data_IF_775537305065
#
_entry.id   IF_775537305065
#
_cell.length_a   1.000
_cell.length_b   1.000
_cell.length_c   1.000
_cell.angle_alpha   90.00
_cell.angle_beta   90.00
_cell.angle_gamma   90.00
#
_symmetry.space_group_name_H-M   'P 1'
#
loop_
_entity.id
_entity.type
_entity.pdbx_description
1 polymer ?
#
# COMPACT_ATOMS: atom_id res chain seq x y z
N UNK A 1 -62.29 4.07 19.25
CA UNK A 1 -60.44 3.20 19.24
C UNK A 1 -60.40 2.56 17.82
N UNK A 2 -59.44 3.72 17.59
CA UNK A 2 -58.19 3.55 17.59
C UNK A 2 -57.09 4.84 17.05
N UNK A 3 -57.41 5.61 17.90
CA UNK A 3 -55.96 6.88 17.52
C UNK A 3 -54.84 6.10 17.85
N UNK A 4 -53.71 6.39 17.07
CA UNK A 4 -52.56 5.96 17.32
C UNK A 4 -51.83 5.25 16.84
N UNK A 5 -51.09 5.27 16.08
CA UNK A 5 -49.86 4.14 15.17
C UNK A 5 -49.50 4.87 13.70
N UNK A 6 -49.83 6.08 13.35
CA UNK A 6 -49.33 6.27 11.92
C UNK A 6 -48.22 7.77 12.28
N UNK A 7 -47.80 8.23 13.80
CA UNK A 7 -46.95 8.84 14.16
C UNK A 7 -45.50 8.32 14.73
N UNK A 8 -45.21 7.24 14.53
CA UNK A 8 -44.33 6.43 15.29
C UNK A 8 -43.36 5.41 13.96
N UNK A 9 -43.69 6.01 13.05
CA UNK A 9 -42.55 5.69 11.87
C UNK A 9 -41.64 6.90 11.39
N UNK A 10 -40.17 7.53 12.01
CA UNK A 10 -39.61 8.21 11.04
C UNK A 10 -39.22 7.16 9.55
N UNK A 11 -39.65 7.69 8.83
CA UNK A 11 -39.04 7.07 7.86
C UNK A 11 -37.77 7.50 7.72
N UNK A 12 -37.39 5.71 7.19
CA UNK A 12 -35.98 5.71 7.36
C UNK A 12 -35.11 6.79 6.42
N UNK A 13 -35.43 7.46 5.07
CA UNK A 13 -34.93 8.84 5.02
C UNK A 13 -34.68 10.19 5.76
N UNK A 14 -35.59 10.02 7.23
CA UNK A 14 -35.26 11.22 7.50
C UNK A 14 -34.05 10.69 9.09
N UNK A 15 -34.19 9.17 9.08
CA UNK A 15 -32.58 9.16 10.00
C UNK A 15 -31.40 8.90 9.28
N UNK A 16 -32.09 8.70 8.04
CA UNK A 16 -30.57 8.54 6.98
C UNK A 16 -30.18 10.09 7.03
N UNK A 17 -31.06 10.85 6.20
CA UNK A 17 -30.61 12.49 6.31
C UNK A 17 -30.22 13.24 7.30
N UNK A 18 -30.49 12.42 8.27
CA UNK A 18 -30.02 13.56 9.31
C UNK A 18 -28.39 13.03 10.14
N UNK A 19 -28.14 11.83 9.78
CA UNK A 19 -27.22 11.13 10.40
C UNK A 19 -25.79 11.31 9.66
N UNK A 20 -26.48 11.52 8.12
CA UNK A 20 -25.49 11.31 7.29
C UNK A 20 -25.27 12.76 6.29
N UNK A 21 -26.40 13.49 6.52
CA UNK A 21 -25.89 14.85 5.93
C UNK A 21 -24.56 15.62 7.06
N UNK A 22 -24.77 15.64 7.94
CA UNK A 22 -23.95 16.52 8.97
C UNK A 22 -22.47 15.90 8.74
N UNK A 23 -22.54 14.61 8.78
CA UNK A 23 -21.34 14.09 8.27
C UNK A 23 -20.80 14.00 6.90
N UNK A 24 -21.70 14.71 5.77
CA UNK A 24 -21.91 14.55 4.21
C UNK A 24 -21.13 15.98 4.18
N UNK A 25 -21.85 17.04 5.25
CA UNK A 25 -21.80 18.47 5.16
C UNK A 25 -20.41 18.80 6.03
N UNK A 26 -19.51 18.23 7.10
CA UNK A 26 -18.53 17.96 7.67
C UNK A 26 -17.24 18.04 6.54
N UNK A 27 -17.41 16.96 5.61
CA UNK A 27 -16.64 16.51 4.52
C UNK A 27 -16.61 17.64 3.62
N UNK A 28 -17.65 18.42 3.32
CA UNK A 28 -17.89 19.28 2.54
C UNK A 28 -17.25 20.78 3.00
N UNK A 29 -16.95 20.84 4.34
CA UNK A 29 -16.28 21.76 4.96
C UNK A 29 -14.87 21.66 5.50
N UNK A 30 -14.00 20.62 5.16
CA UNK A 30 -12.55 20.10 5.30
C UNK A 30 -11.79 21.07 4.53
N UNK A 31 -11.68 22.34 4.80
CA UNK A 31 -10.34 22.92 4.35
C UNK A 31 -8.96 22.04 3.74
N UNK A 32 -8.56 22.98 3.26
CA UNK A 32 -7.21 21.95 2.52
C UNK A 32 -6.41 21.38 3.36
N UNK A 33 -6.49 21.26 4.92
CA UNK A 33 -5.54 20.75 6.15
C UNK A 33 -6.75 19.80 6.39
N UNK A 34 -7.70 19.72 6.16
CA UNK A 34 -8.34 18.51 6.81
C UNK A 34 -8.35 17.39 5.55
N UNK A 35 -8.69 17.70 4.54
CA UNK A 35 -8.23 16.47 3.70
C UNK A 35 -6.69 16.25 2.99
N UNK A 36 -5.56 17.21 3.65
CA UNK A 36 -4.18 16.52 4.03
C UNK A 36 -4.01 15.88 5.09
N UNK A 37 -4.72 15.94 6.15
CA UNK A 37 -4.88 14.84 7.28
C UNK A 37 -5.42 13.44 7.23
N UNK A 38 -6.78 13.54 6.58
CA UNK A 38 -7.21 13.04 6.38
C UNK A 38 -6.46 11.65 5.16
N UNK A 39 -6.21 12.25 4.17
CA UNK A 39 -5.47 11.46 3.33
C UNK A 39 -3.58 11.06 3.52
N UNK A 40 -3.27 11.63 4.53
CA UNK A 40 -2.13 11.76 5.25
C UNK A 40 -2.60 10.02 5.98
N UNK A 41 -3.49 10.06 6.88
CA UNK A 41 -4.20 8.70 7.70
C UNK A 41 -4.59 7.43 6.88
N UNK A 42 -5.10 7.87 5.99
CA UNK A 42 -5.39 6.38 4.44
C UNK A 42 -4.19 6.21 4.10
N UNK A 43 -3.03 6.90 3.51
CA UNK A 43 -1.85 6.51 3.15
C UNK A 43 -0.90 5.32 4.03
N UNK A 44 -0.97 5.85 5.56
CA UNK A 44 -0.38 5.15 6.58
C UNK A 44 -1.17 4.07 6.92
N UNK A 45 -2.54 3.68 6.81
CA UNK A 45 -3.61 2.71 6.96
C UNK A 45 -3.17 1.88 6.21
N UNK A 46 -3.23 2.40 5.02
CA UNK A 46 -3.26 1.41 3.46
C UNK A 46 -2.14 0.48 3.55
N UNK A 47 -0.54 0.76 4.32
CA UNK A 47 0.62 0.27 4.90
C UNK A 47 0.45 -0.69 5.83
N UNK A 48 -0.16 0.03 7.02
CA UNK A 48 -0.40 -0.57 8.09
C UNK A 48 -1.41 -0.70 9.34
N UNK A 49 -2.73 -1.13 8.79
CA UNK A 49 -2.41 -2.53 8.99
C UNK A 49 -2.67 -3.25 7.55
N UNK A 50 -3.29 -2.56 6.54
CA UNK A 50 -3.84 -3.03 5.28
C UNK A 50 -3.11 -3.71 4.06
N UNK A 51 -1.91 -3.19 4.54
CA UNK A 51 -1.17 -3.25 2.95
C UNK A 51 -0.27 -4.64 3.30
N UNK A 52 -0.88 -5.46 3.82
CA UNK A 52 0.35 -6.68 3.51
C UNK A 52 1.16 -6.80 2.27
N UNK A 53 0.59 -6.39 1.42
CA UNK A 53 1.93 -6.71 0.14
C UNK A 53 3.13 -5.69 0.19
N UNK A 54 2.97 -4.69 0.71
CA UNK A 54 3.46 -3.53 0.49
C UNK A 54 4.40 -3.96 2.16
N UNK A 55 3.76 -4.63 2.96
CA UNK A 55 4.94 -4.89 3.98
C UNK A 55 5.93 -6.08 3.87
N UNK A 56 5.34 -7.38 3.25
CA UNK A 56 5.82 -7.85 2.79
C UNK A 56 7.13 -7.79 1.63
N UNK A 57 6.84 -6.80 0.57
CA UNK A 57 8.06 -6.00 -0.20
C UNK A 57 8.93 -5.19 0.17
N UNK A 58 8.90 -4.50 1.02
CA UNK A 58 9.83 -3.87 1.64
C UNK A 58 10.42 -4.65 2.75
N UNK A 59 9.95 -5.77 3.62
CA UNK A 59 11.16 -6.29 4.32
C UNK A 59 11.73 -7.16 3.19
N UNK A 60 11.20 -7.56 2.14
CA UNK A 60 12.03 -8.56 1.01
C UNK A 60 13.32 -7.31 0.81
N UNK A 61 12.94 -6.40 0.88
CA UNK A 61 13.93 -5.11 0.55
C UNK A 61 14.97 -5.36 1.36
N UNK A 62 14.49 -5.13 2.92
CA UNK A 62 15.42 -5.09 3.95
C UNK A 62 16.40 -6.70 4.38
N UNK A 63 15.78 -7.32 3.94
CA UNK A 63 16.54 -8.39 4.58
C UNK A 63 17.86 -8.66 3.18
N UNK A 64 17.93 -8.03 1.97
CA UNK A 64 18.82 -8.30 1.02
C UNK A 64 19.74 -6.92 1.47
N UNK A 65 19.34 -5.54 1.66
CA UNK A 65 19.79 -4.54 1.69
C UNK A 65 20.27 -4.57 2.95
N UNK A 66 21.27 -3.98 3.85
CA UNK A 66 21.77 -3.86 4.77
C UNK A 66 22.20 -2.24 4.90
N UNK A 67 22.44 -1.19 3.68
CA UNK A 67 22.59 -0.04 3.81
C UNK A 67 21.12 0.66 3.67
N UNK A 68 20.70 1.17 5.10
CA UNK A 68 20.34 1.99 4.97
C UNK A 68 19.98 3.25 3.95
N UNK A 69 20.82 4.46 3.47
CA UNK A 69 20.60 4.98 2.24
C UNK A 69 20.23 4.02 0.81
N UNK A 70 20.73 2.90 0.92
CA UNK A 70 19.90 2.15 -0.41
C UNK A 70 18.61 1.72 0.04
N UNK A 71 18.02 1.34 0.72
CA UNK A 71 16.99 0.83 1.51
C UNK A 71 15.96 1.60 0.69
N UNK A 72 16.46 3.33 1.44
CA UNK A 72 15.95 4.73 1.36
C UNK A 72 15.37 5.13 0.24
N UNK A 73 16.40 4.70 -0.97
CA UNK A 73 16.16 5.12 -2.31
C UNK A 73 15.56 4.24 -3.15
N UNK A 74 15.36 2.47 -1.99
CA UNK A 74 14.49 1.63 -3.23
C UNK A 74 13.03 2.05 -2.65
N UNK A 75 12.71 2.75 -1.63
CA UNK A 75 11.26 2.95 -1.12
C UNK A 75 10.88 4.12 -2.02
N UNK A 76 11.70 5.00 -2.03
CA UNK A 76 11.53 6.54 -2.87
C UNK A 76 11.18 5.94 -4.12
N UNK A 77 11.89 5.36 -4.92
CA UNK A 77 11.48 5.21 -6.40
C UNK A 77 10.41 4.42 -6.63
N UNK A 78 10.37 3.15 -5.49
CA UNK A 78 8.37 2.35 -5.50
C UNK A 78 7.42 3.52 -5.17
N UNK A 79 7.65 4.59 -3.77
CA UNK A 79 6.84 5.40 -3.45
C UNK A 79 6.41 6.25 -4.73
N UNK A 80 7.47 6.54 -5.60
CA UNK A 80 7.04 7.83 -6.52
C UNK A 80 6.41 7.28 -7.81
N UNK A 81 7.03 6.04 -8.20
CA UNK A 81 6.09 4.95 -9.34
C UNK A 81 4.70 4.77 -9.02
N UNK A 82 4.73 4.57 -7.61
CA UNK A 82 3.49 4.20 -7.25
C UNK A 82 2.33 5.52 -6.85
N UNK A 83 3.15 6.46 -6.77
CA UNK A 83 2.00 7.55 -6.99
C UNK A 83 1.82 7.94 -8.70
N UNK A 84 2.64 7.69 -9.14
CA UNK A 84 2.25 7.85 -10.62
C UNK A 84 1.17 7.08 -11.18
N UNK A 85 1.22 6.00 -11.05
CA UNK A 85 -0.03 5.13 -11.75
C UNK A 85 -1.11 5.26 -10.88
N UNK A 86 -1.29 5.38 -9.55
CA UNK A 86 -2.49 5.76 -8.89
C UNK A 86 -3.16 6.82 -8.85
N UNK A 87 -1.68 8.28 -9.32
CA UNK A 87 -2.89 9.41 -9.66
C UNK A 87 -3.59 9.13 -11.16
N UNK A 88 -2.66 8.60 -11.69
CA UNK A 88 -3.35 8.39 -13.31
C UNK A 88 -4.59 7.08 -13.61
N UNK A 89 -4.54 6.39 -12.40
CA UNK A 89 -5.88 5.39 -12.33
C UNK A 89 -6.62 6.24 -11.24
N UNK A 90 -6.99 7.12 -10.55
CA UNK A 90 -7.74 7.69 -9.95
C UNK A 90 -8.33 8.86 -10.86
N UNK A 91 -7.38 9.49 -11.58
CA UNK A 91 -7.89 10.53 -13.19
C UNK A 91 -8.41 10.00 -14.27
N UNK A 92 -8.76 8.12 -13.99
CA UNK A 92 -9.40 7.17 -15.23
C UNK A 92 -8.68 7.18 -16.31
N UNK A 93 -7.40 7.71 -16.47
CA UNK A 93 -6.06 7.85 -17.98
C UNK A 93 -5.85 6.30 -17.84
N UNK A 94 -5.99 5.79 -16.88
CA UNK A 94 -5.04 4.00 -16.84
C UNK A 94 -5.78 3.24 -16.09
N UNK A 95 -6.55 2.16 -16.76
CA UNK A 95 -7.11 1.53 -16.50
C UNK A 95 -7.22 -0.35 -16.70
N UNK A 96 -6.38 -0.93 -15.58
CA UNK A 96 -6.09 -2.49 -15.52
C UNK A 96 -6.63 -3.24 -14.81
N UNK A 97 -7.02 -4.34 -15.73
CA UNK A 97 -8.31 -4.97 -14.36
C UNK A 97 -7.48 -5.63 -13.45
N UNK A 98 -8.06 -5.95 -12.10
CA UNK A 98 -7.51 -6.59 -10.91
C UNK A 98 -7.18 -8.03 -10.81
N UNK A 99 -7.68 -8.81 -11.87
CA UNK A 99 -7.07 -9.91 -12.20
C UNK A 99 -5.86 -9.85 -12.78
N UNK A 100 -5.61 -9.15 -13.30
CA UNK A 100 -4.06 -8.92 -13.92
C UNK A 100 -3.35 -7.84 -13.12
N UNK A 101 -3.47 -7.04 -12.32
CA UNK A 101 -3.12 -6.19 -11.59
C UNK A 101 -2.36 -6.88 -10.34
N UNK A 102 -3.17 -7.39 -9.52
CA UNK A 102 -3.07 -7.97 -7.99
C UNK A 102 -2.14 -9.59 -8.45
N UNK A 103 -2.21 -10.54 -9.33
CA UNK A 103 -1.46 -11.01 -9.64
C UNK A 103 0.44 -10.65 -9.93
N UNK A 104 0.23 -9.75 -10.38
CA UNK A 104 1.55 -9.17 -10.51
C UNK A 104 2.30 -8.06 -9.71
N UNK A 105 1.27 -7.69 -8.90
CA UNK A 105 1.88 -7.38 -7.02
C UNK A 105 2.51 -8.50 -6.60
N UNK A 106 1.70 -9.78 -6.64
CA UNK A 106 2.38 -11.09 -6.33
C UNK A 106 3.22 -11.32 -6.24
N UNK A 107 3.75 -11.13 -7.69
CA UNK A 107 4.60 -11.69 -8.50
C UNK A 107 6.20 -11.28 -8.06
N UNK A 108 5.79 -9.69 -8.08
CA UNK A 108 6.40 -8.95 -7.84
C UNK A 108 7.30 -8.94 -6.68
N UNK A 109 6.71 -9.63 -5.40
CA UNK A 109 7.29 -9.76 -4.04
C UNK A 109 7.98 -11.14 -4.12
N UNK A 110 7.70 -12.63 -4.90
CA UNK A 110 8.00 -13.44 -5.18
C UNK A 110 9.73 -13.56 -5.59
N UNK A 111 9.05 -12.59 -6.75
CA UNK A 111 10.74 -12.49 -7.63
C UNK A 111 11.47 -11.39 -6.30
N UNK A 112 11.77 -10.60 -5.77
CA UNK A 112 12.13 -9.81 -4.49
C UNK A 112 12.87 -11.00 -3.64
N UNK A 113 11.88 -12.10 -2.91
CA UNK A 113 12.30 -13.00 -2.06
C UNK A 113 13.18 -14.26 -2.68
N UNK A 114 12.63 -14.40 -3.78
CA UNK A 114 13.59 -15.81 -4.91
C UNK A 114 15.09 -14.76 -4.66
N UNK A 115 15.12 -13.99 -5.33
CA UNK A 115 16.01 -13.26 -5.63
C UNK A 115 17.17 -13.14 -4.07
N UNK A 116 16.58 -12.54 -2.48
CA UNK A 116 16.89 -12.54 -1.87
C UNK A 116 17.86 -14.28 -1.73
N UNK A 117 17.18 -14.92 -1.87
CA UNK A 117 18.07 -16.55 -1.69
C UNK A 117 19.16 -17.00 -2.61
N UNK A 118 18.70 -16.74 -3.84
CA UNK A 118 19.43 -17.92 -5.16
C UNK A 118 20.33 -16.82 -5.85
N UNK A 119 20.50 -15.81 -5.82
CA UNK A 119 21.41 -14.57 -6.77
C UNK A 119 22.64 -14.35 -5.85
N UNK A 120 23.49 -14.64 -5.95
CA UNK A 120 24.49 -13.19 -5.24
C UNK A 120 24.76 -11.72 -5.64
N UNK A 121 25.26 -11.42 -4.59
CA UNK A 121 25.43 -9.79 -4.67
C UNK A 121 25.16 -8.82 -5.71
N UNK A 122 26.34 -9.04 -6.22
CA UNK A 122 26.80 -8.21 -7.32
C UNK A 122 25.69 -8.67 -8.57
N UNK A 123 24.75 -9.37 -9.00
CA UNK A 123 24.28 -9.59 -9.90
C UNK A 123 23.06 -8.88 -9.85
N UNK A 124 22.16 -9.18 -8.37
CA UNK A 124 21.16 -8.46 -7.69
C UNK A 124 21.00 -7.04 -8.29
N UNK A 125 22.13 -6.07 -8.10
CA UNK A 125 21.99 -4.87 -8.12
C UNK A 125 22.04 -3.69 -9.31
N UNK A 126 22.35 -4.63 -10.31
CA UNK A 126 22.05 -4.41 -11.71
C UNK A 126 20.93 -3.95 -12.41
N UNK A 127 19.53 -4.46 -11.84
CA UNK A 127 18.54 -4.17 -12.54
C UNK A 127 17.76 -3.76 -11.20
N UNK A 128 18.11 -3.94 -10.39
CA UNK A 128 17.34 -3.74 -9.11
C UNK A 128 16.39 -2.32 -9.01
N UNK A 129 17.09 -1.17 -9.01
CA UNK A 129 16.54 0.34 -9.24
C UNK A 129 15.25 -0.20 -10.12
N UNK A 130 15.61 -0.30 -11.33
CA UNK A 130 14.53 -0.43 -12.22
C UNK A 130 13.15 -1.35 -11.87
N UNK A 131 13.93 -2.39 -11.41
CA UNK A 131 12.43 -3.56 -11.24
C UNK A 131 11.51 -2.76 -10.15
N UNK A 132 12.29 -2.42 -9.08
CA UNK A 132 11.16 -1.80 -7.87
C UNK A 132 10.56 -0.85 -8.13
N UNK A 133 11.02 0.30 -8.90
CA UNK A 133 10.44 1.56 -9.88
C UNK A 133 8.94 0.81 -10.68
N UNK A 134 9.53 -0.38 -11.62
CA UNK A 134 8.46 -1.24 -11.97
C UNK A 134 7.10 -1.56 -11.55
N UNK A 135 7.73 -2.02 -10.46
CA UNK A 135 6.73 -2.51 -8.80
C UNK A 135 5.76 -2.07 -9.02
N UNK A 136 6.65 -0.50 -8.19
CA UNK A 136 5.76 0.77 -7.80
C UNK A 136 4.50 1.36 -8.61
N UNK A 137 5.49 0.94 -10.00
CA UNK A 137 4.12 1.41 -11.17
C UNK A 137 3.02 -0.07 -10.85
N UNK A 138 3.04 -0.85 -11.02
CA UNK A 138 1.75 -2.28 -10.86
C UNK A 138 1.28 -1.56 -9.51
N UNK A 139 1.99 -1.67 -8.51
CA UNK A 139 1.41 -1.53 -6.97
C UNK A 139 0.44 -0.48 -6.87
N UNK A 140 0.73 0.54 -7.66
CA UNK A 140 -0.36 2.30 -7.79
C UNK A 140 -1.25 1.70 -8.51
N UNK A 141 -1.08 0.90 -9.49
CA UNK A 141 -2.46 0.48 -10.06
C UNK A 141 -3.67 -0.17 -9.46
N UNK A 142 -2.99 -0.51 -8.27
CA UNK A 142 -3.98 -1.83 -7.76
C UNK A 142 -3.63 -1.23 -6.66
N UNK A 143 -3.75 -0.60 -6.38
CA UNK A 143 -4.22 0.65 -5.45
C UNK A 143 -5.62 1.86 -5.60
N UNK A 144 -5.22 1.95 -6.99
CA UNK A 144 -5.67 3.05 -7.68
C UNK A 144 -7.96 1.80 -7.43
N UNK A 145 -7.45 1.00 -8.00
CA UNK A 145 -8.56 -0.53 -8.36
C UNK A 145 -9.20 -0.42 -6.59
N UNK A 146 -8.58 -0.31 -5.63
CA UNK A 146 -9.15 -0.33 -4.53
C UNK A 146 -9.62 0.94 -4.22
N UNK A 147 -9.51 2.30 -4.45
CA UNK A 147 -10.38 3.02 -4.24
C UNK A 147 -11.48 3.16 -5.08
N UNK A 148 -11.44 2.62 -6.45
CA UNK A 148 -12.60 2.89 -7.83
C UNK A 148 -13.75 2.33 -6.85
N UNK A 149 -13.63 0.93 -5.68
CA UNK A 149 -14.52 0.43 -5.52
C UNK A 149 -15.15 1.06 -4.32
N UNK A 150 -14.67 1.82 -3.84
CA UNK A 150 -15.48 2.46 -2.94
C UNK A 150 -15.76 4.16 -3.48
N UNK A 151 -16.02 4.04 -4.53
CA UNK A 151 -16.32 5.89 -5.33
C UNK A 151 -15.78 7.05 -4.70
N UNK A 152 -14.41 6.57 -3.96
CA UNK A 152 -13.93 7.93 -3.88
C UNK A 152 -13.87 8.80 -4.94
N UNK A 153 -14.41 10.10 -4.86
CA UNK A 153 -14.21 11.03 -5.81
C UNK A 153 -13.71 12.35 -5.53
N UNK A 154 -12.53 12.64 -5.79
CA UNK A 154 -12.03 13.90 -5.35
C UNK A 154 -12.01 14.79 -6.05
N UNK A 155 -12.45 16.11 -5.72
CA UNK A 155 -12.47 17.83 -6.42
C UNK A 155 -11.01 17.78 -6.98
N UNK A 156 -11.19 18.08 -8.21
CA UNK A 156 -10.05 19.36 -8.99
C UNK A 156 -8.76 19.91 -7.78
N UNK A 157 -9.77 20.61 -7.11
CA UNK A 157 -8.56 21.36 -6.48
C UNK A 157 -8.02 20.65 -5.54
N UNK A 158 -8.81 19.32 -4.85
CA UNK A 158 -7.81 18.96 -3.66
C UNK A 158 -7.32 17.68 -3.98
N UNK A 159 -7.50 17.32 -5.52
CA UNK A 159 -6.71 15.96 -6.08
C UNK A 159 -5.59 15.95 -5.71
N UNK A 160 -4.30 17.14 -5.72
CA UNK A 160 -2.95 16.75 -5.47
C UNK A 160 -2.17 17.40 -4.46
N UNK A 161 -3.23 17.91 -3.29
CA UNK A 161 -2.93 17.95 -1.99
C UNK A 161 -3.42 16.32 -1.40
N UNK A 162 -4.69 15.98 -1.98
CA UNK A 162 -4.71 14.14 -1.20
C UNK A 162 -3.44 13.26 -1.79
N UNK A 163 -3.38 13.40 -2.78
CA UNK A 163 -2.42 12.60 -3.90
C UNK A 163 -0.79 13.01 -2.63
N UNK A 164 -0.21 13.92 -2.47
CA UNK A 164 0.98 14.44 -1.93
C UNK A 164 0.35 13.89 -0.67
N UNK A 165 -0.48 14.36 0.02
CA UNK A 165 -0.19 13.92 1.56
C UNK A 165 -0.50 11.59 1.52
N UNK A 166 -1.53 11.64 0.14
CA UNK A 166 -1.49 9.79 0.93
C UNK A 166 -0.09 9.40 0.46
N UNK A 167 0.74 9.77 -0.29
CA UNK A 167 1.68 9.06 -0.39
C UNK A 167 3.10 10.19 0.66
N UNK A 168 2.75 10.41 1.46
CA UNK A 168 3.22 11.05 2.55
C UNK A 168 3.66 9.88 3.60
N UNK A 169 2.01 9.56 3.74
CA UNK A 169 1.61 8.70 4.63
C UNK A 169 1.69 7.26 4.28
N UNK A 170 2.01 6.94 3.08
CA UNK A 170 2.38 5.45 2.37
C UNK A 170 4.26 5.45 2.94
N UNK A 171 4.79 6.46 2.60
CA UNK A 171 5.92 6.79 2.91
C UNK A 171 6.29 6.38 4.42
N UNK A 172 5.64 6.85 5.62
CA UNK A 172 6.13 7.03 6.85
C UNK A 172 5.33 5.69 7.14
N UNK A 173 4.43 4.77 6.60
CA UNK A 173 3.89 3.38 6.79
C UNK A 173 5.42 3.02 6.37
N UNK A 174 5.90 2.78 5.33
CA UNK A 174 7.14 2.15 4.98
C UNK A 174 8.36 2.01 5.67
N UNK A 175 8.42 3.63 5.87
CA UNK A 175 9.41 3.80 7.14
C UNK A 175 9.29 2.92 8.45
N UNK A 176 8.16 3.05 9.04
CA UNK A 176 7.31 2.54 10.35
C UNK A 176 8.27 0.68 9.90
N UNK A 177 7.93 0.23 8.92
CA UNK A 177 7.33 -1.05 9.29
C UNK A 177 9.31 -1.48 8.91
N UNK A 178 10.44 -0.74 7.91
CA UNK A 178 11.88 -0.41 8.46
C UNK A 178 12.58 -0.43 9.53
N UNK A 179 11.67 0.51 10.39
CA UNK A 179 12.42 0.67 11.38
C UNK A 179 12.34 -0.41 12.03
N UNK A 180 10.68 -0.92 12.75
CA UNK A 180 10.57 -1.87 13.36
C UNK A 180 11.71 -2.91 13.09
N UNK A 181 11.78 -3.55 11.89
CA UNK A 181 12.61 -4.33 11.30
C UNK A 181 14.10 -4.14 11.54
N UNK A 182 14.24 -3.02 11.67
CA UNK A 182 16.65 -2.34 11.88
C UNK A 182 16.15 -2.47 13.37
N UNK A 183 15.26 -2.40 14.11
CA UNK A 183 15.22 -2.40 15.69
C UNK A 183 15.46 -4.31 15.60
N UNK A 184 14.66 -4.84 15.29
CA UNK A 184 14.67 -6.10 15.83
C UNK A 184 15.97 -7.13 15.35
N UNK A 185 16.43 -6.54 14.36
CA UNK A 185 17.63 -7.23 13.19
C UNK A 185 18.95 -6.57 13.60
N UNK A 186 19.58 -5.35 14.05
CA UNK A 186 20.46 -4.73 14.11
C UNK A 186 21.60 -4.60 14.98
N UNK A 187 20.82 -5.59 16.27
CA UNK A 187 22.04 -5.95 16.87
C UNK A 187 23.25 -7.28 16.32
N UNK A 188 22.16 -8.14 15.52
CA UNK A 188 22.51 -9.70 15.13
C UNK A 188 23.21 -9.72 13.78
N UNK A 189 23.31 -8.61 12.76
CA UNK A 189 23.42 -8.21 11.36
C UNK A 189 24.48 -8.62 10.78
N UNK A 190 25.84 -8.26 11.75
CA UNK A 190 27.05 -8.49 11.53
C UNK A 190 27.76 -9.75 11.88
N UNK A 191 26.38 -10.45 12.11
CA UNK A 191 26.76 -12.46 12.57
C UNK A 191 26.58 -13.22 11.37
N UNK A 192 27.79 -14.02 11.56
CA UNK A 192 27.81 -14.83 10.25
C UNK A 192 26.35 -15.87 9.77
N UNK A 193 25.60 -16.15 11.11
CA UNK A 193 24.95 -16.83 10.86
C UNK A 193 23.53 -16.11 10.89
N UNK A 194 23.51 -14.93 11.02
CA UNK A 194 22.01 -14.08 10.84
C UNK A 194 21.39 -14.41 9.19
N UNK A 195 22.47 -13.90 8.18
CA UNK A 195 22.05 -14.70 6.84
C UNK A 195 21.30 -15.81 6.81
N UNK A 196 21.86 -17.04 7.26
CA UNK A 196 21.37 -18.66 7.22
C UNK A 196 20.32 -18.90 7.80
N UNK A 197 20.13 -18.27 9.27
CA UNK A 197 18.99 -18.41 10.60
C UNK A 197 18.02 -17.41 9.88
N UNK A 198 18.07 -16.09 9.94
CA UNK A 198 17.21 -14.73 9.72
C UNK A 198 16.68 -14.96 8.43
N UNK A 199 17.60 -14.14 7.92
CA UNK A 199 17.23 -13.69 6.47
C UNK A 199 16.46 -14.49 5.50
N UNK A 200 17.44 -15.55 5.10
CA UNK A 200 17.43 -16.85 4.37
C UNK A 200 15.67 -17.31 4.48
N UNK A 201 15.75 -17.73 6.20
CA UNK A 201 14.28 -18.09 6.17
C UNK A 201 12.93 -17.23 6.12
N UNK A 202 13.58 -16.15 6.52
CA UNK A 202 12.33 -14.86 6.29
C UNK A 202 11.67 -14.76 4.84
N UNK A 203 13.05 -14.43 4.09
CA UNK A 203 12.98 -14.11 2.55
C UNK A 203 12.25 -15.75 2.02
N UNK A 204 12.59 -16.80 2.53
CA UNK A 204 11.80 -18.06 1.81
C UNK A 204 10.07 -17.93 2.31
N UNK A 205 10.16 -17.63 3.49
CA UNK A 205 8.21 -17.55 3.99
C UNK A 205 7.84 -16.44 3.11
N UNK A 206 8.53 -15.39 3.02
CA UNK A 206 7.85 -14.31 1.98
C UNK A 206 7.95 -15.14 0.63
N UNK A 207 8.64 -15.75 0.04
CA UNK A 207 8.58 -15.96 -1.28
C UNK A 207 7.28 -17.61 -1.11
N UNK A 208 7.25 -18.12 -0.35
CA UNK A 208 6.36 -19.36 -0.36
C UNK A 208 4.79 -18.56 -0.16
N UNK A 209 5.00 -17.41 0.71
CA UNK A 209 3.25 -17.20 0.99
C UNK A 209 2.94 -16.25 -0.77
N UNK A 210 4.09 -15.52 -0.93
CA UNK A 210 3.88 -14.64 -2.28
C UNK A 210 3.14 -15.54 -3.27
N UNK A 211 4.31 -16.65 -3.45
CA UNK A 211 3.79 -17.54 -4.62
C UNK A 211 2.72 -18.16 -4.69
N UNK A 212 2.28 -18.82 -3.20
CA UNK A 212 0.48 -18.97 -3.01
C UNK A 212 -0.18 -17.97 -3.57
N UNK A 213 0.00 -16.79 -3.36
CA UNK A 213 -0.89 -15.63 -3.42
C UNK A 213 -1.13 -15.38 -5.08
N UNK A 214 -0.06 -15.64 -5.86
CA UNK A 214 -0.20 -15.81 -7.28
C UNK A 214 -0.79 -16.47 -7.76
N UNK A 215 -0.53 -17.47 -7.39
CA UNK A 215 -1.83 -18.70 -8.02
C UNK A 215 -3.01 -18.35 -7.28
N UNK A 216 -3.59 -17.52 -6.24
CA UNK A 216 -5.06 -17.48 -5.93
C UNK A 216 -5.52 -16.59 -6.09
N UNK A 217 -4.62 -15.19 -7.07
CA UNK A 217 -5.22 -14.33 -7.49
C UNK A 217 -5.25 -14.50 -9.11
N UNK A 218 -4.68 -15.61 -9.24
CA UNK A 218 -4.89 -15.47 -11.00
C UNK A 218 -6.37 -16.95 -11.14
N UNK A 219 -6.29 -17.10 -10.17
CA UNK A 219 -7.32 -18.29 -10.05
C UNK A 219 -8.91 -17.88 -10.03
N UNK A 220 -9.16 -16.58 -9.19
CA UNK A 220 -10.06 -16.26 -8.96
C UNK A 220 -10.53 -16.16 -7.32
#
# INVERSE_FOLDING_TARGET
>A
MSLSLALLQPSLSVLMGGLLLPFLLAWQEEGMGGVAAHFLSEGFVHIIPEGLDHILFVLGLFFMCRAFPALLLQITLFTMAHSVTFGLGMLGLVKVPGNVVEPLIALSIAMVAVENILLPKPERWKWRLAAVFVFGLVHGLGFANAFQKVEVSLSPATFPIALLSLNLGVGLGHLAVVGVAYLACSAFWNREWYRKAVAVPASGVIAVVSVCWVVARVMG
#
